data_IF_733942945255
#
_entry.id   IF_733942945255
#
_cell.length_a   1.000
_cell.length_b   1.000
_cell.length_c   1.000
_cell.angle_alpha   90.00
_cell.angle_beta   90.00
_cell.angle_gamma   90.00
#
_symmetry.space_group_name_H-M   'P 1'
#
loop_
_entity.id
_entity.type
_entity.pdbx_description
1 polymer ?
#
# COMPACT_ATOMS: atom_id res chain seq x y z
N UNK A 1 4.06 1.45 -29.35
CA UNK A 1 3.25 0.33 -29.94
C UNK A 1 2.33 -0.15 -28.90
N UNK A 2 1.56 -0.86 -29.26
CA UNK A 2 -0.33 -0.61 -28.77
C UNK A 2 -0.20 -1.42 -27.82
N UNK A 3 -0.47 -1.56 -26.54
CA UNK A 3 -0.74 -2.27 -25.40
C UNK A 3 -1.49 -3.39 -25.87
N UNK A 4 -0.95 -4.90 -25.49
CA UNK A 4 -1.41 -6.12 -25.60
C UNK A 4 -2.76 -6.15 -25.06
N UNK A 5 -3.91 -6.56 -25.77
CA UNK A 5 -5.50 -6.99 -25.38
C UNK A 5 -5.14 -7.74 -24.51
N UNK A 6 -4.69 -7.26 -23.09
CA UNK A 6 -5.37 -8.04 -21.30
C UNK A 6 -6.71 -7.51 -21.19
N UNK A 7 -7.44 -8.84 -20.80
CA UNK A 7 -8.53 -8.04 -20.09
C UNK A 7 -8.39 -7.02 -19.59
N UNK A 8 -8.99 -5.83 -19.78
CA UNK A 8 -8.88 -4.66 -19.32
C UNK A 8 -8.33 -4.22 -17.43
N UNK A 9 -7.43 -4.21 -17.50
CA UNK A 9 -7.02 -3.69 -16.03
C UNK A 9 -7.84 -2.85 -15.10
N UNK A 10 -8.65 -3.25 -14.41
CA UNK A 10 -9.86 -2.52 -13.80
C UNK A 10 -9.12 -2.19 -12.42
N UNK A 11 -9.12 -0.85 -12.43
CA UNK A 11 -8.41 -0.32 -10.83
C UNK A 11 -9.60 0.23 -10.96
N UNK A 12 -10.36 0.43 -9.20
CA UNK A 12 -11.12 1.24 -8.47
C UNK A 12 -11.10 2.27 -7.48
N UNK A 13 -11.23 3.52 -7.65
CA UNK A 13 -10.98 4.21 -6.71
C UNK A 13 -11.82 3.80 -5.79
N UNK A 14 -11.35 3.40 -4.72
CA UNK A 14 -12.28 2.62 -3.76
C UNK A 14 -12.29 2.98 -2.08
N UNK A 15 -13.06 2.45 -0.79
CA UNK A 15 -12.13 2.60 0.19
C UNK A 15 -11.55 0.93 0.59
N UNK A 16 -10.31 1.45 1.14
CA UNK A 16 -9.79 0.31 2.06
C UNK A 16 -11.22 -0.58 2.70
N UNK A 17 -10.79 -1.95 2.71
CA UNK A 17 -11.37 -2.59 3.72
C UNK A 17 -11.80 -2.54 5.04
N UNK A 18 -13.24 -2.28 5.83
CA UNK A 18 -13.10 -1.82 6.48
C UNK A 18 -12.88 -2.84 8.04
N UNK A 19 -12.16 -2.54 8.99
CA UNK A 19 -12.03 -3.19 10.01
C UNK A 19 -13.60 -3.55 10.74
N UNK A 20 -13.39 -4.84 10.94
CA UNK A 20 -14.06 -5.56 12.06
C UNK A 20 -13.53 -6.43 12.86
N UNK A 21 -14.06 -6.10 14.58
CA UNK A 21 -13.86 -6.74 15.65
C UNK A 21 -14.10 -8.43 15.71
N UNK A 22 -13.40 -9.11 15.89
CA UNK A 22 -13.26 -10.49 15.51
C UNK A 22 -13.90 -10.95 17.36
N UNK A 23 -14.48 -11.62 17.03
CA UNK A 23 -15.17 -12.57 18.33
C UNK A 23 -13.74 -13.54 18.91
N UNK A 24 -13.26 -13.54 20.28
CA UNK A 24 -12.67 -14.38 20.55
C UNK A 24 -12.86 -15.60 21.92
N UNK A 25 -12.13 -16.60 21.61
CA UNK A 25 -11.40 -17.31 20.48
C UNK A 25 -11.84 -17.89 19.58
N UNK A 26 -10.75 -17.91 18.10
CA UNK A 26 -11.75 -17.94 16.95
C UNK A 26 -10.34 -18.99 16.16
N UNK A 27 -11.06 -19.75 15.57
CA UNK A 27 -9.89 -20.66 14.67
C UNK A 27 -9.94 -20.60 13.42
N UNK A 28 -9.01 -20.70 12.59
CA UNK A 28 -9.17 -20.42 10.95
C UNK A 28 -8.34 -21.26 10.24
N UNK A 29 -8.73 -21.64 9.19
CA UNK A 29 -7.99 -22.52 8.22
C UNK A 29 -6.65 -21.59 7.86
N UNK A 30 -5.77 -22.77 7.11
CA UNK A 30 -4.29 -22.24 7.48
C UNK A 30 -4.92 -21.56 5.64
N UNK A 31 -4.19 -20.82 5.60
CA UNK A 31 -3.89 -19.78 4.52
C UNK A 31 -3.29 -21.13 2.81
N UNK A 32 -3.43 -21.28 2.03
CA UNK A 32 -2.96 -21.76 0.91
C UNK A 32 -2.53 -21.09 -0.80
N UNK A 33 -2.13 -21.64 -1.28
CA UNK A 33 -1.97 -21.08 -2.54
C UNK A 33 -1.19 -19.72 -3.15
N UNK A 34 -1.53 -19.17 -3.83
CA UNK A 34 -0.55 -17.91 -4.50
C UNK A 34 -0.84 -16.58 -3.60
N UNK A 35 0.13 -16.11 -3.51
CA UNK A 35 -0.01 -14.00 -3.17
C UNK A 35 1.03 -13.39 -4.24
N UNK A 36 0.34 -12.18 -4.43
CA UNK A 36 1.35 -11.52 -4.98
C UNK A 36 2.79 -10.89 -4.01
N UNK A 37 3.38 -11.37 -4.41
CA UNK A 37 4.88 -10.10 -3.91
C UNK A 37 4.55 -8.80 -4.46
N UNK A 38 4.74 -8.58 -5.89
CA UNK A 38 4.34 -7.74 -6.66
C UNK A 38 2.91 -7.72 -7.35
N UNK A 39 1.98 -7.35 -6.71
CA UNK A 39 0.80 -7.50 -7.83
C UNK A 39 1.04 -6.48 -9.01
N UNK A 40 1.30 -4.97 -9.13
CA UNK A 40 1.32 -4.53 -9.92
C UNK A 40 2.38 -4.75 -11.09
N UNK A 41 3.56 -5.37 -10.44
CA UNK A 41 4.43 -5.74 -11.54
C UNK A 41 3.81 -7.42 -12.24
N UNK A 42 3.06 -7.89 -11.70
CA UNK A 42 2.28 -8.69 -11.97
C UNK A 42 1.25 -8.86 -13.29
N UNK A 43 0.36 -7.70 -13.00
CA UNK A 43 -0.35 -7.28 -13.54
C UNK A 43 -0.24 -6.40 -14.79
N UNK A 44 0.83 -5.62 -14.45
CA UNK A 44 1.28 -4.67 -15.58
C UNK A 44 2.85 -4.59 -15.81
N UNK A 45 3.66 -5.59 -16.20
CA UNK A 45 4.75 -5.78 -15.85
C UNK A 45 5.54 -4.92 -16.53
N UNK A 46 5.04 -3.99 -17.33
CA UNK A 46 5.69 -3.28 -18.79
C UNK A 46 5.78 -2.14 -17.47
N UNK A 47 4.37 -1.89 -17.03
CA UNK A 47 4.67 -0.33 -16.55
C UNK A 47 4.15 -0.70 -14.55
N UNK A 48 5.11 -1.04 -13.80
CA UNK A 48 4.34 -1.35 -12.56
C UNK A 48 3.86 0.08 -11.68
N UNK A 49 4.74 1.01 -11.78
CA UNK A 49 4.04 2.32 -11.91
C UNK A 49 2.36 2.81 -12.36
N UNK A 50 2.25 2.56 -13.41
CA UNK A 50 0.87 2.83 -13.73
C UNK A 50 -0.13 3.00 -12.98
N UNK A 51 -0.72 2.04 -12.35
CA UNK A 51 -2.12 2.20 -11.48
C UNK A 51 -1.33 3.55 -10.63
N UNK A 52 -0.40 3.89 -10.23
CA UNK A 52 -0.43 4.69 -9.48
C UNK A 52 -0.57 5.91 -10.29
N UNK A 53 -0.08 6.51 -11.12
CA UNK A 53 -0.10 7.35 -11.96
C UNK A 53 -1.55 7.63 -12.46
N UNK A 54 -2.12 6.08 -13.40
CA UNK A 54 -3.61 6.89 -13.54
C UNK A 54 -4.52 7.04 -11.78
N UNK A 55 -4.13 6.27 -11.30
CA UNK A 55 -5.10 6.71 -10.17
C UNK A 55 -5.16 8.28 -10.08
N UNK A 56 -3.53 9.03 -9.38
CA UNK A 56 -3.46 10.06 -9.33
C UNK A 56 -4.28 11.16 -10.86
N UNK A 57 -4.14 10.62 -11.93
CA UNK A 57 -4.58 11.92 -12.96
C UNK A 57 -6.44 11.98 -12.89
N UNK A 58 -6.87 10.49 -12.49
CA UNK A 58 -8.63 10.10 -12.56
C UNK A 58 -8.77 11.28 -10.99
N UNK A 59 -8.05 11.66 -10.11
CA UNK A 59 -8.37 12.43 -8.89
C UNK A 59 -8.33 13.72 -8.87
N UNK A 60 -7.37 13.98 -10.03
CA UNK A 60 -7.15 15.60 -10.61
C UNK A 60 -8.80 15.87 -11.34
N UNK A 61 -9.34 14.67 -12.15
CA UNK A 61 -10.41 15.25 -12.85
C UNK A 61 -12.00 14.48 -11.96
N UNK A 62 -11.41 14.30 -10.77
CA UNK A 62 -13.02 14.06 -10.01
C UNK A 62 -12.52 14.66 -8.52
N UNK A 63 -11.88 15.86 -8.02
CA UNK A 63 -11.77 16.49 -6.68
C UNK A 63 -12.72 16.91 -6.30
N UNK A 64 -13.88 17.10 -6.64
CA UNK A 64 -15.15 18.08 -6.12
C UNK A 64 -15.69 16.35 -5.38
N UNK A 65 -15.83 14.99 -5.81
CA UNK A 65 -16.02 13.82 -5.75
C UNK A 65 -15.57 13.74 -3.77
N UNK A 66 -13.81 13.75 -4.45
CA UNK A 66 -13.30 12.99 -3.14
C UNK A 66 -12.51 13.81 -2.37
N UNK A 67 -13.01 15.22 -2.16
CA UNK A 67 -12.38 16.42 -0.41
C UNK A 67 -11.13 16.24 -1.11
N UNK A 68 -10.52 16.04 -2.45
CA UNK A 68 -8.69 15.41 -2.38
C UNK A 68 -8.63 17.09 -2.78
N UNK A 69 -7.42 17.50 -1.50
CA UNK A 69 -6.73 18.67 -1.97
C UNK A 69 -5.62 18.79 -3.29
N UNK A 70 -6.11 20.17 -3.85
CA UNK A 70 -5.35 19.95 -4.84
C UNK A 70 -3.81 20.03 -4.74
N UNK A 71 -3.39 18.80 -6.02
CA UNK A 71 -1.89 18.31 -5.60
C UNK A 71 -0.88 18.64 -6.82
N UNK A 72 -0.06 19.83 -6.51
CA UNK A 72 0.94 19.66 -7.57
C UNK A 72 2.36 18.10 -7.86
N UNK A 73 1.71 17.74 -9.12
CA UNK A 73 2.51 16.22 -8.75
C UNK A 73 4.22 16.84 -9.98
N UNK A 74 4.09 18.29 -10.25
CA UNK A 74 5.77 18.38 -10.83
C UNK A 74 6.43 18.49 -9.65
N UNK A 75 6.11 19.29 -8.61
CA UNK A 75 6.67 19.40 -7.23
C UNK A 75 7.56 18.21 -6.76
N UNK A 76 6.83 16.70 -6.96
CA UNK A 76 7.49 15.54 -6.40
C UNK A 76 9.03 15.09 -7.05
N UNK A 77 9.52 15.12 -5.77
CA UNK A 77 11.12 14.34 -6.51
C UNK A 77 11.13 13.37 -6.38
N UNK A 78 10.63 12.39 -5.83
CA UNK A 78 10.60 11.15 -5.78
C UNK A 78 9.22 10.22 -5.65
N UNK A 79 9.05 9.09 -6.52
CA UNK A 79 7.94 8.10 -6.32
C UNK A 79 8.28 7.32 -6.53
N UNK A 80 7.76 6.41 -5.48
CA UNK A 80 8.41 5.23 -5.06
C UNK A 80 7.15 4.45 -4.37
N UNK A 81 7.13 2.95 -3.66
CA UNK A 81 6.83 2.17 -3.03
C UNK A 81 6.87 2.27 -1.88
N UNK A 82 6.49 1.42 -0.49
CA UNK A 82 6.85 1.35 0.90
C UNK A 82 7.90 0.01 0.76
N UNK A 83 7.77 -0.43 0.01
CA UNK A 83 8.34 -1.69 -0.24
C UNK A 83 10.14 -1.58 -0.43
N UNK A 84 10.68 -0.37 -1.26
CA UNK A 84 11.69 0.26 -1.88
C UNK A 84 12.46 1.30 -0.69
N UNK A 85 11.66 1.77 -0.24
CA UNK A 85 12.12 2.48 0.91
C UNK A 85 12.56 1.14 2.25
N UNK A 86 12.04 0.06 2.40
CA UNK A 86 12.37 -0.67 3.63
C UNK A 86 13.20 -1.12 2.86
N UNK A 87 13.41 -1.98 1.76
CA UNK A 87 14.82 -2.44 1.11
C UNK A 87 16.00 -1.62 1.37
N UNK A 88 15.94 -0.42 1.22
CA UNK A 88 17.14 0.76 1.72
C UNK A 88 17.63 0.84 3.14
N UNK A 89 15.80 1.11 4.02
CA UNK A 89 16.00 1.08 4.98
C UNK A 89 17.19 -0.75 6.06
N UNK A 90 16.89 -1.73 5.55
CA UNK A 90 16.96 -2.85 5.91
C UNK A 90 18.87 -2.96 5.33
N UNK A 91 19.25 -2.04 4.00
CA UNK A 91 20.78 -2.39 3.56
C UNK A 91 21.18 -1.03 4.74
N UNK A 92 20.42 -0.07 4.88
CA UNK A 92 21.38 1.02 6.19
C UNK A 92 21.94 0.43 7.07
N UNK A 93 20.27 -0.59 8.00
CA UNK A 93 20.66 -1.39 9.05
C UNK A 93 21.59 -2.29 9.28
N UNK A 94 22.47 -2.93 7.78
CA UNK A 94 23.35 -3.62 7.52
C UNK A 94 22.67 -4.82 8.23
N UNK A 95 23.94 -5.87 8.47
CA UNK A 95 24.07 -6.84 9.10
C UNK A 95 24.28 -7.96 8.01
N UNK A 96 24.63 -9.54 8.33
CA UNK A 96 24.71 -10.50 7.66
C UNK A 96 23.57 -10.73 6.85
N UNK A 97 22.00 -10.29 6.88
CA UNK A 97 20.83 -10.70 6.58
C UNK A 97 20.30 -9.83 5.09
N UNK A 98 21.05 -9.11 4.93
CA UNK A 98 21.08 -8.21 3.96
C UNK A 98 21.13 -8.87 2.30
N UNK A 99 19.33 -8.54 2.08
CA UNK A 99 18.95 -9.57 1.32
C UNK A 99 19.11 -8.69 -0.47
N UNK A 100 20.03 -9.12 -1.34
CA UNK A 100 20.25 -8.33 -2.74
C UNK A 100 18.68 -8.14 -3.32
N UNK A 101 18.44 -6.41 -3.39
CA UNK A 101 17.41 -5.83 -4.31
C UNK A 101 17.85 -5.10 -5.97
N UNK A 102 17.44 -5.18 -6.39
CA UNK A 102 16.78 -3.89 -7.43
C UNK A 102 15.80 -3.08 -7.38
N UNK A 103 16.05 -1.71 -7.69
CA UNK A 103 15.27 -1.23 -8.23
C UNK A 103 15.76 -0.07 -9.24
N UNK A 104 14.38 -0.48 -10.20
CA UNK A 104 14.73 -0.19 -11.13
C UNK A 104 14.25 2.00 -11.17
N UNK A 105 15.19 2.60 -11.76
CA UNK A 105 15.22 4.04 -11.55
C UNK A 105 15.49 4.98 -12.91
N UNK A 106 14.64 5.66 -13.33
CA UNK A 106 14.44 6.72 -14.04
C UNK A 106 13.98 8.08 -13.99
N UNK A 107 14.67 8.95 -14.03
CA UNK A 107 14.02 10.30 -14.02
C UNK A 107 13.02 10.54 -15.37
N UNK A 108 12.05 11.74 -14.72
CA UNK A 108 11.08 11.88 -15.82
C UNK A 108 10.60 13.61 -15.05
N UNK A 109 10.94 14.23 -16.00
CA UNK A 109 10.62 16.09 -15.59
C UNK A 109 11.86 15.78 -14.55
N UNK A 110 11.02 16.34 -13.29
CA UNK A 110 11.84 16.80 -11.96
C UNK A 110 11.44 15.44 -11.33
N UNK A 111 11.22 14.39 -11.55
CA UNK A 111 10.68 13.48 -9.96
C UNK A 111 11.38 12.48 -10.44
N UNK A 112 12.47 11.75 -9.61
CA UNK A 112 12.84 9.97 -9.97
C UNK A 112 11.91 9.02 -9.87
N UNK A 113 12.03 8.51 -10.55
CA UNK A 113 10.85 7.07 -10.69
C UNK A 113 11.46 5.89 -9.62
N UNK A 114 11.36 5.16 -8.36
CA UNK A 114 11.97 4.26 -8.03
C UNK A 114 10.46 3.18 -8.38
N UNK A 115 11.05 2.09 -9.18
CA UNK A 115 10.25 0.95 -9.66
C UNK A 115 11.03 -0.50 -9.07
N UNK A 116 10.47 -1.18 -8.04
CA UNK A 116 10.73 -2.10 -7.63
C UNK A 116 10.71 -3.23 -8.47
N UNK A 117 11.87 -3.90 -8.39
CA UNK A 117 12.17 -5.42 -9.58
C UNK A 117 12.07 -6.51 -8.34
N UNK A 118 11.11 -7.58 -8.39
CA UNK A 118 11.46 -8.54 -7.51
C UNK A 118 11.73 -9.69 -8.54
N UNK A 119 12.60 -10.63 -8.45
CA UNK A 119 12.87 -12.26 -8.76
C UNK A 119 11.78 -12.96 -9.59
N UNK A 120 10.61 -12.95 -8.57
CA UNK A 120 9.26 -14.00 -8.27
C UNK A 120 7.77 -12.72 -7.96
N UNK A 121 6.82 -12.39 -9.29
CA UNK A 121 5.96 -11.84 -8.73
C UNK A 121 5.10 -12.37 -7.60
N UNK A 122 4.89 -13.39 -7.44
CA UNK A 122 4.04 -14.20 -6.76
C UNK A 122 4.71 -15.01 -5.57
N UNK A 123 4.21 -15.79 -5.02
CA UNK A 123 4.94 -16.73 -3.90
C UNK A 123 3.75 -17.59 -3.28
N UNK A 124 4.25 -18.76 -3.10
CA UNK A 124 2.91 -19.66 -1.88
C UNK A 124 2.74 -18.45 -0.72
N UNK A 125 1.75 -18.80 -0.36
CA UNK A 125 1.31 -18.20 1.10
C UNK A 125 0.85 -18.95 1.58
N UNK A 126 1.49 -19.03 3.14
CA UNK A 126 1.59 -20.38 4.64
C UNK A 126 0.92 -19.12 5.93
N UNK A 127 0.33 -19.41 6.16
CA UNK A 127 0.20 -18.81 7.45
C UNK A 127 -1.27 -18.98 7.99
N UNK A 128 -1.91 -17.45 8.68
CA UNK A 128 -3.20 -17.07 8.75
C UNK A 128 -3.62 -15.77 8.54
N UNK A 129 -2.57 -14.87 7.87
CA UNK A 129 -2.56 -14.06 7.82
C UNK A 129 -4.11 -13.21 6.68
N UNK A 130 -4.36 -14.07 5.39
CA UNK A 130 -5.38 -13.76 4.28
C UNK A 130 -6.50 -14.15 4.81
N UNK A 131 -6.94 -15.31 5.97
CA UNK A 131 -7.73 -15.81 6.24
C UNK A 131 -8.40 -14.95 7.52
N UNK A 132 -7.35 -13.97 8.71
CA UNK A 132 -7.70 -13.14 9.13
C UNK A 132 -8.01 -11.86 8.96
N UNK A 133 -7.33 -11.50 7.96
CA UNK A 133 -7.61 -10.12 7.15
C UNK A 133 -9.12 -10.48 6.72
N UNK A 134 -9.09 -11.30 5.97
CA UNK A 134 -10.74 -11.15 5.42
C UNK A 134 -12.12 -11.69 6.18
N UNK A 135 -11.69 -12.11 7.33
CA UNK A 135 -12.57 -12.49 8.49
C UNK A 135 -12.63 -11.15 9.51
N UNK A 136 -11.85 -10.01 9.34
CA UNK A 136 -11.59 -9.10 10.42
C UNK A 136 -11.92 -8.06 9.78
N UNK A 137 -11.82 -8.25 8.00
CA UNK A 137 -12.82 -6.93 7.66
C UNK A 137 -13.77 -7.19 6.29
N UNK A 138 -14.55 -6.04 6.42
CA UNK A 138 -15.55 -6.23 5.52
C UNK A 138 -14.94 -5.11 4.25
N UNK A 139 -15.02 -6.47 2.71
CA UNK A 139 -14.50 -5.73 1.85
C UNK A 139 -15.19 -5.96 0.70
N UNK A 140 -15.12 -5.55 -0.71
CA UNK A 140 -15.90 -5.98 -1.81
C UNK A 140 -15.44 -6.71 -2.06
N UNK A 141 -16.16 -8.18 -2.19
CA UNK A 141 -15.63 -9.67 -2.87
C UNK A 141 -15.04 -9.80 -3.79
N UNK A 142 -14.76 -8.33 -5.05
CA UNK A 142 -14.22 -8.07 -6.19
C UNK A 142 -12.83 -7.51 -5.83
N UNK A 143 -12.56 -6.92 -4.78
CA UNK A 143 -11.36 -6.40 -4.15
C UNK A 143 -9.90 -7.22 -3.92
N UNK A 144 -9.00 -7.19 -4.85
CA UNK A 144 -7.96 -8.15 -4.65
C UNK A 144 -6.82 -7.70 -3.98
N UNK A 145 -6.62 -6.62 -3.28
CA UNK A 145 -5.85 -5.67 -2.38
C UNK A 145 -6.15 -4.02 -2.54
N UNK A 146 -6.05 -2.81 -2.00
CA UNK A 146 -6.18 -2.16 -1.81
C UNK A 146 -4.84 -0.77 -1.77
N UNK A 147 -4.92 -0.29 -2.65
CA UNK A 147 -3.44 0.57 -2.64
C UNK A 147 -3.59 1.82 -2.32
N UNK A 148 -2.87 2.70 -1.03
CA UNK A 148 -2.84 4.09 -0.89
C UNK A 148 -1.90 4.69 -1.24
N UNK A 149 -2.05 5.61 -1.62
CA UNK A 149 -1.12 6.97 -2.33
C UNK A 149 -1.16 7.78 -1.77
N UNK A 150 0.32 8.34 -0.63
CA UNK A 150 0.28 9.05 0.49
C UNK A 150 1.39 10.16 -0.46
N UNK A 151 1.12 11.51 -0.05
CA UNK A 151 2.61 12.43 -0.26
C UNK A 151 3.20 13.03 0.77
N UNK A 152 4.45 13.15 1.34
CA UNK A 152 4.95 13.58 2.16
C UNK A 152 6.43 14.09 2.14
N UNK A 153 7.21 14.94 3.32
CA UNK A 153 8.34 15.44 2.73
C UNK A 153 9.65 14.33 3.64
N UNK A 154 10.36 13.83 3.35
CA UNK A 154 11.11 13.09 4.35
C UNK A 154 12.29 13.83 4.02
N UNK A 155 12.67 14.59 5.15
CA UNK A 155 13.85 15.60 5.70
C UNK A 155 14.31 16.09 3.98
N UNK A 156 13.23 17.17 3.47
CA UNK A 156 13.44 17.85 2.57
C UNK A 156 13.22 17.51 0.84
N UNK A 157 13.13 15.76 1.07
CA UNK A 157 12.42 14.55 -0.12
C UNK A 157 11.08 14.95 -0.15
N UNK A 158 10.56 15.19 -1.21
CA UNK A 158 9.08 15.79 -1.25
C UNK A 158 8.83 14.15 -1.92
N UNK A 159 7.97 13.38 -1.69
CA UNK A 159 8.29 12.07 -1.86
C UNK A 159 6.32 11.71 -2.32
N UNK A 160 6.09 10.82 -3.69
CA UNK A 160 4.96 9.91 -3.79
C UNK A 160 5.13 8.76 -3.37
N UNK A 161 4.72 8.40 -2.18
CA UNK A 161 4.71 6.98 -2.31
C UNK A 161 3.18 6.14 -1.66
N UNK A 162 3.25 5.14 -2.39
CA UNK A 162 2.19 4.10 -2.33
C UNK A 162 2.65 2.80 -1.29
N UNK A 163 1.59 2.32 -0.71
CA UNK A 163 1.68 0.79 -0.28
C UNK A 163 0.26 0.19 -0.31
N UNK A 164 0.74 -1.31 0.00
CA UNK A 164 -1.11 -2.19 0.20
C UNK A 164 -1.30 -1.84 1.40
N UNK A 165 -3.10 -1.08 2.18
CA UNK A 165 -3.72 -1.15 3.25
C UNK A 165 -4.18 -2.45 3.55
N UNK A 166 -4.22 -2.96 4.24
CA UNK A 166 -5.20 -4.01 4.91
C UNK A 166 -6.47 -3.45 5.15
N UNK A 167 -6.75 -2.66 6.55
CA UNK A 167 -7.70 -2.05 6.36
C UNK A 167 -7.93 -0.51 6.96
N UNK A 168 -9.48 -0.15 7.57
CA UNK A 168 -9.73 0.69 7.56
C UNK A 168 -10.61 1.17 9.34
N UNK A 169 -10.47 1.74 10.29
CA UNK A 169 -11.45 2.05 11.21
C UNK A 169 -12.79 2.65 10.56
N UNK A 170 -13.77 1.70 11.12
CA UNK A 170 -15.38 2.34 10.41
C UNK A 170 -15.26 3.90 11.37
N UNK A 171 -15.54 4.66 10.19
CA UNK A 171 -15.83 6.28 9.82
C UNK A 171 -16.76 6.21 10.87
N UNK A 172 -17.07 6.57 12.31
CA UNK A 172 -18.10 7.03 13.04
C UNK A 172 -19.11 7.90 12.17
N UNK A 173 -18.69 8.92 11.49
CA UNK A 173 -19.47 9.25 10.89
C UNK A 173 -20.64 8.41 9.32
N UNK A 174 -20.16 7.29 9.29
CA UNK A 174 -21.06 6.58 8.63
C UNK A 174 -21.37 5.36 8.76
N UNK A 175 -22.98 5.46 9.43
CA UNK A 175 -24.24 4.83 9.97
C UNK A 175 -24.07 3.98 8.68
N UNK A 176 -23.36 2.38 8.51
CA UNK A 176 -23.99 2.14 7.36
C UNK A 176 -25.08 1.19 7.95
N UNK A 177 -26.05 1.54 6.90
CA UNK A 177 -27.13 0.77 6.83
C UNK A 177 -27.44 -0.92 7.14
N UNK A 178 -26.99 -1.26 7.91
CA UNK A 178 -27.30 -2.79 8.37
C UNK A 178 -28.59 -3.33 8.29
N UNK A 179 -29.04 -4.19 7.13
CA UNK A 179 -30.05 -4.77 7.23
C UNK A 179 -30.71 -5.50 8.28
N UNK A 180 -31.05 -5.09 9.35
CA UNK A 180 -31.64 -5.78 10.53
C UNK A 180 -32.75 -5.83 10.39
N UNK A 181 -33.27 -6.70 10.07
CA UNK A 181 -34.85 -7.05 10.13
C UNK A 181 -35.31 -7.28 11.50
N UNK A 182 -36.69 -6.51 12.08
CA UNK A 182 -37.25 -6.70 12.35
C UNK A 182 -38.12 -5.89 13.27
N UNK A 183 -39.13 -5.41 13.21
CA UNK A 183 -40.67 -4.94 13.82
C UNK A 183 -40.55 -3.68 14.67
N UNK A 184 -41.42 -2.97 14.35
CA UNK A 184 -42.63 -2.72 15.28
C UNK A 184 -41.88 -1.22 16.36
N UNK A 185 -42.48 -0.37 15.92
CA UNK A 185 -43.87 0.43 15.98
C UNK A 185 -44.09 2.20 15.25
N UNK A 186 -44.81 2.94 14.87
CA UNK A 186 -45.27 3.94 13.73
C UNK A 186 -44.78 5.15 14.33
N UNK A 187 -44.23 6.22 14.17
CA UNK A 187 -45.03 7.51 13.68
C UNK A 187 -44.43 8.25 12.67
N UNK A 188 -45.09 9.17 12.03
CA UNK A 188 -44.41 9.86 11.16
C UNK A 188 -44.52 9.40 9.30
N UNK A 189 -45.69 9.82 9.25
CA UNK A 189 -45.77 9.48 7.51
C UNK A 189 -45.67 10.76 6.61
N UNK A 190 -44.62 11.41 7.01
CA UNK A 190 -44.11 12.93 6.03
C UNK A 190 -42.95 12.76 5.37
N UNK A 191 -41.89 11.47 6.44
CA UNK A 191 -40.55 11.61 5.78
C UNK A 191 -40.02 10.54 5.16
N UNK A 192 -41.51 9.77 4.23
CA UNK A 192 -41.49 8.57 3.65
C UNK A 192 -41.30 9.61 1.86
N UNK A 193 -41.98 9.80 1.87
CA UNK A 193 -41.92 10.88 0.33
C UNK A 193 -40.36 11.60 0.35
N UNK A 194 -39.67 11.86 1.35
CA UNK A 194 -38.23 12.66 1.19
C UNK A 194 -37.39 11.27 0.83
N UNK A 195 -37.98 10.28 1.53
CA UNK A 195 -36.97 9.41 1.58
C UNK A 195 -37.08 8.10 0.40
N UNK A 196 -38.19 8.18 -0.23
CA UNK A 196 -38.47 8.02 -1.63
C UNK A 196 -38.31 8.86 -2.63
N UNK A 197 -38.15 9.50 -2.76
CA UNK A 197 -37.34 10.42 -3.79
C UNK A 197 -35.81 10.29 -3.83
N UNK A 198 -34.85 10.36 -2.77
CA UNK A 198 -33.04 9.84 -2.38
C UNK A 198 -33.21 8.23 -2.63
N UNK A 199 -34.35 7.44 -2.74
CA UNK A 199 -34.23 6.15 -2.96
C UNK A 199 -34.12 5.61 -4.64
N UNK A 200 -34.80 7.46 -5.25
CA UNK A 200 -34.48 7.26 -6.97
C UNK A 200 -32.88 7.47 -7.10
N UNK A 201 -31.97 6.83 -6.54
CA UNK A 201 -30.35 6.64 -6.69
C UNK A 201 -30.20 5.09 -7.71
N UNK A 202 -30.78 5.11 -9.25
CA UNK A 202 -30.25 4.55 -10.17
C UNK A 202 -28.60 4.83 -10.07
N UNK A 203 -27.56 3.95 -9.91
CA UNK A 203 -26.68 4.18 -10.46
C UNK A 203 -26.75 4.63 -11.86
N UNK A 204 -27.13 5.68 -12.54
CA UNK A 204 -26.73 6.42 -13.99
C UNK A 204 -25.35 6.72 -13.72
N UNK A 205 -24.51 6.21 -14.15
CA UNK A 205 -23.15 6.59 -14.41
C UNK A 205 -21.86 6.39 -13.43
N UNK A 206 -21.76 5.23 -13.39
CA UNK A 206 -19.76 4.65 -12.77
C UNK A 206 -19.46 5.43 -14.22
N UNK A 207 -18.74 6.35 -13.80
CA UNK A 207 -17.86 7.45 -14.66
C UNK A 207 -16.54 6.25 -14.61
N UNK A 208 -16.88 5.17 -16.08
CA UNK A 208 -14.95 4.89 -16.07
C UNK A 208 -14.23 5.84 -16.77
N UNK A 209 -12.86 6.25 -16.73
CA UNK A 209 -12.04 6.69 -17.31
C UNK A 209 -11.17 6.00 -17.50
N UNK A 210 -10.75 5.32 -19.09
CA UNK A 210 -9.37 4.93 -19.65
C UNK A 210 -8.33 5.59 -19.74
N UNK A 211 -7.16 5.29 -19.00
CA UNK A 211 -5.82 6.15 -19.41
C UNK A 211 -5.17 4.92 -19.76
N UNK A 212 -4.25 4.79 -20.55
CA UNK A 212 -3.41 4.07 -20.94
C UNK A 212 -3.67 2.08 -20.96
N UNK A 213 -4.72 2.10 -21.23
CA UNK A 213 -4.94 0.76 -20.94
C UNK A 213 -5.74 -0.16 -19.34
N UNK A 214 -5.57 0.86 -18.84
CA UNK A 214 -6.01 0.77 -17.12
C UNK A 214 -7.87 1.80 -17.37
N UNK A 215 -8.81 0.71 -16.96
CA UNK A 215 -9.99 1.56 -16.61
C UNK A 215 -10.28 1.49 -15.33
N UNK A 216 -10.58 3.08 -14.66
CA UNK A 216 -10.39 3.40 -13.23
C UNK A 216 -12.20 3.61 -13.40
N UNK A 217 -12.47 2.90 -12.41
CA UNK A 217 -13.80 3.08 -12.06
C UNK A 217 -13.83 3.79 -10.45
N UNK A 218 -14.85 4.97 -10.54
CA UNK A 218 -15.07 5.53 -9.39
C UNK A 218 -16.16 4.93 -8.86
N UNK A 219 -15.64 4.42 -6.86
CA UNK A 219 -16.35 3.83 -6.42
C UNK A 219 -15.84 4.16 -4.71
N UNK A 220 -16.32 3.95 -3.59
CA UNK A 220 -15.96 4.03 -2.33
C UNK A 220 -15.99 5.15 -1.94
N UNK A 221 -15.44 5.71 -0.96
CA UNK A 221 -14.84 6.97 -0.66
C UNK A 221 -13.26 7.37 -0.02
N UNK A 222 -13.15 8.26 -0.35
CA UNK A 222 -11.35 8.70 0.45
C UNK A 222 -11.63 8.53 1.73
N UNK A 223 -10.53 7.78 2.50
CA UNK A 223 -10.61 7.64 4.18
C UNK A 223 -9.64 8.18 4.30
N UNK A 224 -9.89 8.97 5.70
CA UNK A 224 -8.75 9.74 6.74
C UNK A 224 -7.77 9.20 6.53
N UNK A 225 -6.74 9.95 6.62
CA UNK A 225 -5.54 9.04 7.21
C UNK A 225 -5.09 8.37 8.15
N UNK A 226 -5.88 9.23 9.45
CA UNK A 226 -6.13 8.87 10.56
C UNK A 226 -6.93 7.75 11.04
N UNK A 227 -7.52 7.02 9.72
CA UNK A 227 -8.72 5.86 9.92
C UNK A 227 -7.77 4.90 9.52
N UNK A 228 -6.55 5.07 8.77
CA UNK A 228 -5.71 3.62 8.04
C UNK A 228 -5.61 2.44 9.44
N UNK A 229 -5.00 1.27 8.81
CA UNK A 229 -4.91 -0.23 9.83
C UNK A 229 -4.10 -0.89 8.90
N UNK A 230 -2.92 -1.09 9.71
CA UNK A 230 -2.06 -2.86 8.82
C UNK A 230 -2.50 -3.40 10.09
N UNK A 231 -2.74 -4.71 8.90
CA UNK A 231 -3.22 -6.21 10.11
C UNK A 231 -2.09 -7.17 9.99
N UNK A 232 -1.63 -7.77 11.05
CA UNK A 232 -0.47 -8.26 11.04
C UNK A 232 -0.96 -9.69 11.95
N UNK A 233 -0.75 -11.04 11.62
CA UNK A 233 -0.92 -12.11 12.38
C UNK A 233 0.55 -12.93 13.21
N UNK A 234 0.73 -13.18 14.29
CA UNK A 234 2.07 -13.63 14.63
C UNK A 234 1.53 -15.29 15.57
N UNK A 235 2.06 -16.14 15.26
CA UNK A 235 2.30 -17.35 16.25
C UNK A 235 2.79 -17.05 17.60
N UNK A 236 2.22 -17.28 18.72
CA UNK A 236 2.59 -17.39 19.99
C UNK A 236 3.93 -18.18 20.19
N UNK A 237 4.04 -19.07 19.33
CA UNK A 237 5.29 -19.62 19.32
C UNK A 237 6.58 -20.10 17.75
N UNK A 238 7.48 -19.90 17.79
CA UNK A 238 8.27 -20.33 16.85
C UNK A 238 9.16 -21.85 17.16
N UNK A 239 9.69 -22.33 15.95
CA UNK A 239 10.33 -23.35 16.19
C UNK A 239 11.98 -22.61 16.43
N UNK A 240 12.62 -23.30 17.46
CA UNK A 240 13.72 -23.42 17.49
C UNK A 240 15.17 -24.35 16.78
N UNK A 241 15.56 -24.23 16.41
CA UNK A 241 16.36 -25.23 15.85
C UNK A 241 17.47 -25.85 16.65
N UNK A 242 18.03 -24.79 17.34
CA UNK A 242 19.07 -25.22 18.30
C UNK A 242 18.86 -25.70 19.80
N UNK A 243 17.55 -25.30 20.07
CA UNK A 243 16.81 -26.05 21.39
C UNK A 243 15.70 -27.64 20.92
N UNK A 244 15.89 -27.83 19.33
CA UNK A 244 14.78 -28.55 18.90
C UNK A 244 13.47 -28.87 19.90
N UNK A 245 12.94 -27.32 19.88
CA UNK A 245 11.94 -27.05 20.22
C UNK A 245 11.17 -25.83 20.06
N UNK A 246 9.52 -25.75 20.66
CA UNK A 246 8.56 -24.33 20.12
C UNK A 246 9.15 -23.29 21.37
N UNK A 247 9.89 -22.45 21.21
CA UNK A 247 9.74 -21.42 21.94
C UNK A 247 8.75 -20.09 21.53
N UNK A 248 8.80 -19.26 22.73
CA UNK A 248 7.64 -18.04 22.73
C UNK A 248 8.15 -17.23 21.25
N UNK A 249 7.17 -17.19 20.83
CA UNK A 249 7.83 -16.16 19.28
C UNK A 249 7.87 -14.99 20.13
N UNK A 250 8.21 -13.88 19.15
CA UNK A 250 8.61 -12.44 19.25
C UNK A 250 8.15 -11.84 17.71
N UNK A 251 7.94 -10.14 18.37
CA UNK A 251 7.77 -9.19 17.29
C UNK A 251 8.80 -8.22 16.97
N UNK A 252 9.52 -8.24 15.85
CA UNK A 252 10.19 -7.21 15.56
C UNK A 252 9.65 -5.95 15.28
N UNK A 253 9.39 -4.97 16.80
CA UNK A 253 8.55 -3.54 16.57
C UNK A 253 9.01 -2.84 15.68
N UNK A 254 10.83 -2.50 15.29
CA UNK A 254 11.16 -1.92 14.88
C UNK A 254 11.08 -2.23 13.42
N UNK A 255 10.82 -3.08 13.05
CA UNK A 255 10.41 -3.28 11.25
C UNK A 255 8.96 -2.94 11.38
N UNK A 256 7.86 -3.38 12.04
CA UNK A 256 6.82 -3.05 12.37
C UNK A 256 6.40 -1.51 12.93
N UNK A 257 7.56 -0.97 13.24
CA UNK A 257 7.17 0.66 13.17
C UNK A 257 8.11 1.73 11.95
N UNK A 258 8.75 0.61 11.47
CA UNK A 258 9.60 1.53 10.04
C UNK A 258 8.21 0.99 8.78
N UNK A 259 7.48 -0.18 8.90
CA UNK A 259 6.93 -0.23 8.23
C UNK A 259 5.44 0.70 7.98
N UNK A 260 4.82 1.22 9.39
CA UNK A 260 3.95 1.99 9.57
C UNK A 260 3.93 3.58 9.41
N UNK A 261 5.34 3.70 9.91
CA UNK A 261 6.61 5.57 9.45
C UNK A 261 6.17 5.49 8.39
N UNK A 262 6.66 4.29 7.30
CA UNK A 262 6.83 4.99 5.86
C UNK A 262 5.61 5.03 4.79
N UNK A 263 4.31 4.12 5.63
CA UNK A 263 3.06 4.70 5.37
C UNK A 263 2.32 5.69 5.84
N UNK A 264 2.74 6.15 6.74
CA UNK A 264 2.04 7.09 7.78
C UNK A 264 0.75 6.47 8.11
N UNK A 265 0.55 4.80 7.87
CA UNK A 265 -0.28 4.05 8.76
C UNK A 265 -0.49 4.55 10.06
N UNK A 266 -2.11 4.60 10.42
CA UNK A 266 -1.45 4.97 12.26
C UNK A 266 -2.57 3.78 13.27
N UNK A 267 -2.43 2.74 12.39
CA UNK A 267 -3.05 1.76 13.51
C UNK A 267 -2.78 0.72 13.37
N UNK A 268 -2.13 -0.32 14.35
CA UNK A 268 -1.76 -1.65 13.66
C UNK A 268 -2.85 -2.61 14.49
N UNK A 269 -3.11 -3.47 13.78
CA UNK A 269 -3.88 -4.53 14.79
C UNK A 269 -3.27 -6.15 14.60
N UNK A 270 -2.65 -6.61 15.91
CA UNK A 270 -1.74 -8.07 15.89
C UNK A 270 -2.64 -9.27 16.38
N UNK A 271 -2.92 -9.94 15.51
CA UNK A 271 -3.07 -11.05 15.90
C UNK A 271 -2.16 -12.19 16.43
N UNK A 272 -2.44 -12.51 17.97
CA UNK A 272 -1.59 -13.91 18.53
C UNK A 272 -2.41 -14.77 18.21
N UNK A 273 -1.90 -16.20 17.82
CA UNK A 273 -2.47 -17.58 17.29
C UNK A 273 -1.68 -18.64 17.76
N UNK A 274 -2.19 -19.70 18.27
CA UNK A 274 -1.61 -20.82 18.20
C UNK A 274 -1.84 -21.87 17.23
N UNK A 275 -1.36 -21.96 16.23
CA UNK A 275 -1.88 -22.73 15.03
C UNK A 275 -3.23 -22.55 14.27
N UNK A 276 -3.39 -21.10 14.04
CA UNK A 276 -4.69 -20.91 13.75
C UNK A 276 -5.52 -20.23 14.82
N UNK A 277 -5.56 -20.93 15.88
CA UNK A 277 -6.60 -20.69 17.05
C UNK A 277 -6.15 -18.93 17.58
N UNK A 278 -6.87 -18.09 17.76
CA UNK A 278 -6.43 -16.49 17.93
C UNK A 278 -7.03 -16.61 19.25
N UNK A 279 -6.41 -15.83 19.77
CA UNK A 279 -6.82 -15.76 21.51
C UNK A 279 -6.76 -14.23 21.69
N UNK A 280 -5.70 -13.30 21.17
CA UNK A 280 -5.63 -11.92 21.78
C UNK A 280 -5.50 -11.30 20.52
N UNK A 281 -5.92 -10.01 20.18
CA UNK A 281 -6.08 -8.97 19.33
C UNK A 281 -4.99 -8.11 19.64
N UNK A 282 -3.78 -7.73 19.46
CA UNK A 282 -3.19 -5.95 20.19
C UNK A 282 -3.43 -5.47 19.16
N UNK A 283 -4.18 -3.79 19.99
CA UNK A 283 -4.11 -2.68 18.65
C UNK A 283 -2.92 -1.85 19.82
N UNK A 284 -2.66 -1.35 18.54
CA UNK A 284 -1.55 -0.24 19.14
C UNK A 284 -1.00 0.78 17.50
N UNK A 285 -0.76 2.50 18.24
CA UNK A 285 -1.08 3.41 17.15
C UNK A 285 0.74 3.24 17.00
N UNK A 286 0.60 4.22 15.26
CA UNK A 286 2.34 4.90 15.26
C UNK A 286 2.82 4.98 16.26
N UNK A 287 1.69 6.59 16.95
CA UNK A 287 2.36 6.84 18.10
C UNK A 287 2.99 6.10 18.99
N UNK A 288 2.18 5.68 19.64
CA UNK A 288 2.31 4.73 20.90
C UNK A 288 3.65 3.62 20.75
N UNK A 289 3.34 3.07 19.28
CA UNK A 289 4.90 1.96 18.92
C UNK A 289 6.05 3.24 18.55
N UNK A 290 6.03 5.11 18.39
CA UNK A 290 7.19 5.36 18.39
C UNK A 290 7.86 6.06 19.89
N UNK A 291 6.72 5.60 20.67
CA UNK A 291 7.80 5.84 22.26
C UNK A 291 8.24 4.36 22.41
N UNK A 292 8.24 3.34 21.72
CA UNK A 292 9.23 1.90 22.15
C UNK A 292 10.72 2.33 21.94
N UNK A 293 11.69 2.01 22.49
CA UNK A 293 12.94 1.91 22.49
C UNK A 293 13.38 1.56 21.35
N UNK A 294 12.65 0.37 20.55
CA UNK A 294 13.15 -0.42 19.38
C UNK A 294 12.76 1.13 18.26
N UNK A 295 12.16 1.71 18.08
CA UNK A 295 11.40 2.62 17.37
C UNK A 295 12.57 3.85 17.67
N UNK A 296 12.56 4.48 18.49
CA UNK A 296 13.56 5.14 18.87
C UNK A 296 15.04 5.06 17.91
N UNK A 297 15.84 4.08 18.51
CA UNK A 297 17.05 3.75 17.79
C UNK A 297 17.05 3.69 16.12
N UNK A 298 15.57 3.87 15.55
CA UNK A 298 15.72 4.09 13.97
C UNK A 298 15.63 4.70 13.58
N UNK A 299 15.68 6.24 14.66
CA UNK A 299 15.58 7.66 14.31
C UNK A 299 16.89 7.96 13.45
N UNK A 300 18.17 7.55 13.35
CA UNK A 300 19.29 7.50 13.37
C UNK A 300 19.33 6.68 11.35
N UNK A 301 18.69 5.60 11.79
CA UNK A 301 18.34 4.68 10.28
C UNK A 301 17.51 5.78 9.48
N UNK A 302 16.71 6.47 9.48
CA UNK A 302 16.06 7.14 8.92
C UNK A 302 16.11 8.29 8.74
N UNK A 303 17.22 9.04 9.27
CA UNK A 303 18.12 10.37 8.98
C UNK A 303 19.14 9.55 7.58
N UNK A 304 19.76 8.75 8.16
CA UNK A 304 20.73 8.34 7.08
C UNK A 304 19.75 7.93 5.90
N UNK A 305 18.54 7.63 5.81
CA UNK A 305 17.60 6.90 4.10
C UNK A 305 17.27 8.34 3.47
N UNK A 306 16.87 9.44 4.47
CA UNK A 306 17.01 10.54 3.28
C UNK A 306 18.19 11.02 2.94
N UNK A 307 19.24 11.16 3.59
CA UNK A 307 20.73 11.21 2.89
C UNK A 307 20.85 10.71 1.87
N UNK A 308 20.62 9.39 1.78
CA UNK A 308 20.31 7.86 0.61
C UNK A 308 19.90 8.55 -0.24
N UNK A 309 18.73 8.36 -0.21
CA UNK A 309 17.60 9.51 -0.81
C UNK A 309 17.98 10.74 -1.86
N UNK A 310 18.52 11.33 -0.94
CA UNK A 310 19.33 12.42 -1.38
C UNK A 310 20.18 12.43 -2.55
N UNK A 311 21.08 11.22 -2.65
CA UNK A 311 22.38 11.41 -2.71
C UNK A 311 21.53 10.46 -4.09
N UNK A 312 20.84 9.93 -4.21
CA UNK A 312 20.04 8.85 -5.72
C UNK A 312 19.79 9.66 -6.23
N UNK A 313 18.51 10.91 -5.63
CA UNK A 313 18.05 11.76 -6.58
C UNK A 313 18.93 13.14 -7.88
N UNK A 314 19.54 13.20 -6.37
CA UNK A 314 20.88 14.09 -7.26
C UNK A 314 22.00 13.65 -8.48
N UNK A 315 22.48 12.32 -8.13
CA UNK A 315 23.06 11.32 -9.16
C UNK A 315 21.83 11.11 -10.51
N UNK A 316 20.51 10.75 -10.00
CA UNK A 316 19.85 10.31 -11.20
C UNK A 316 19.91 11.51 -12.05
N UNK A 317 19.71 12.88 -11.54
CA UNK A 317 19.77 14.04 -11.91
C UNK A 317 21.13 14.41 -12.88
N UNK A 318 22.26 14.11 -12.65
CA UNK A 318 23.47 14.73 -12.99
C UNK A 318 23.29 13.42 -14.42
N UNK A 319 22.66 12.39 -14.71
CA UNK A 319 22.86 11.73 -15.72
C UNK A 319 22.07 12.03 -16.82
N UNK A 320 21.53 13.13 -16.63
CA UNK A 320 20.02 13.63 -16.95
C UNK A 320 18.82 12.69 -17.63
N UNK A 321 17.72 13.14 -17.89
CA UNK A 321 16.57 12.26 -18.49
C UNK A 321 17.14 11.17 -20.09
N UNK A 322 16.16 10.01 -19.84
CA UNK A 322 16.23 9.13 -20.79
C UNK A 322 17.28 7.94 -20.18
N UNK A 323 18.26 8.52 -19.35
CA UNK A 323 19.10 7.13 -18.78
C UNK A 323 18.00 5.95 -18.15
N UNK A 324 18.59 4.91 -18.39
CA UNK A 324 17.62 3.92 -17.96
C UNK A 324 18.85 3.29 -16.76
N UNK A 325 18.88 3.46 -15.26
CA UNK A 325 19.39 3.28 -14.48
C UNK A 325 18.81 2.36 -13.59
N UNK A 326 19.53 1.47 -12.63
CA UNK A 326 18.86 0.72 -11.37
C UNK A 326 20.04 0.80 -10.27
N UNK A 327 18.87 1.11 -9.38
CA UNK A 327 20.00 0.71 -7.59
C UNK A 327 20.35 -1.06 -7.59
N UNK A 328 21.19 -1.04 -7.72
CA UNK A 328 21.49 -2.56 -7.15
C UNK A 328 22.64 -2.64 -5.89
N UNK A 329 21.94 -3.50 -4.85
CA UNK A 329 22.18 -4.20 -3.96
C UNK A 329 22.44 -5.28 -4.54
N UNK A 330 23.81 -5.47 -4.29
CA UNK A 330 24.17 -6.69 -4.10
C UNK A 330 25.75 -7.36 -3.05
N UNK A 331 25.66 -8.81 -2.45
CA UNK A 331 26.68 -9.11 -1.39
C UNK A 331 26.25 -7.46 -0.34
N UNK A 332 25.34 -6.79 0.20
CA UNK A 332 25.64 -5.74 0.79
C UNK A 332 26.27 -3.86 0.36
N UNK A 333 26.59 -4.33 -1.21
CA UNK A 333 26.96 -3.15 -1.59
C UNK A 333 25.97 -2.72 -2.23
N UNK A 334 25.29 -1.53 -2.49
CA UNK A 334 24.50 -0.67 -3.07
C UNK A 334 25.24 -0.21 -4.11
N UNK A 335 24.96 0.35 -5.42
CA UNK A 335 25.11 0.98 -6.57
C UNK A 335 24.14 1.52 -7.69
N UNK A 336 24.75 1.99 -8.09
CA UNK A 336 24.02 3.35 -8.92
C UNK A 336 24.41 2.55 -10.44
N UNK A 337 23.82 1.93 -11.94
CA UNK A 337 24.18 1.33 -12.65
C UNK A 337 23.37 1.51 -14.04
N UNK A 338 23.89 1.32 -14.89
CA UNK A 338 23.07 1.38 -16.55
C UNK A 338 22.81 0.03 -16.14
N UNK A 339 21.18 0.30 -17.08
CA UNK A 339 20.47 -1.10 -17.53
C UNK A 339 20.43 -0.83 -18.64
N UNK A 340 20.48 -2.30 -19.57
CA UNK A 340 20.16 -2.60 -20.54
C UNK A 340 19.15 -2.90 -20.92
N UNK A 341 18.27 -3.95 -20.04
CA UNK A 341 17.42 -4.98 -20.17
C UNK A 341 15.48 -3.69 -20.02
N UNK A 342 14.69 -4.00 -20.98
CA UNK A 342 13.63 -3.18 -20.99
C UNK A 342 13.65 -1.49 -21.03
N UNK A 343 14.11 -1.45 -22.45
CA UNK A 343 14.52 -0.05 -23.03
C UNK A 343 13.56 0.83 -23.00
N UNK A 344 12.03 0.77 -22.22
CA UNK A 344 10.84 1.28 -21.97
C UNK A 344 11.25 1.96 -20.88
N UNK A 345 11.15 3.53 -20.55
CA UNK A 345 10.64 4.02 -19.14
C UNK A 345 9.72 3.37 -18.50
N UNK A 346 9.93 4.04 -16.97
CA UNK A 346 9.05 3.46 -15.72
C UNK A 346 7.64 3.72 -16.38
N UNK A 347 7.03 4.91 -17.10
CA UNK A 347 6.40 5.27 -17.39
C UNK A 347 5.72 5.38 -19.22
N UNK A 348 4.33 5.10 -19.42
CA UNK A 348 4.20 5.53 -20.96
C UNK A 348 4.07 6.98 -21.10
N UNK A 349 4.47 7.20 -22.48
CA UNK A 349 4.53 8.45 -22.89
C UNK A 349 3.31 9.58 -22.60
N UNK A 350 2.10 9.04 -22.54
CA UNK A 350 0.68 9.88 -22.49
C UNK A 350 1.18 10.60 -20.74
N UNK A 351 1.72 10.01 -20.19
CA UNK A 351 1.67 10.08 -18.84
C UNK A 351 2.91 10.90 -18.08
N UNK A 352 3.74 11.07 -18.67
CA UNK A 352 4.95 11.91 -18.70
C UNK A 352 4.68 13.46 -18.71
N UNK A 353 3.24 14.12 -19.22
CA UNK A 353 3.68 15.60 -19.09
C UNK A 353 3.14 15.22 -17.64
N UNK A 354 2.46 14.76 -17.10
CA UNK A 354 2.06 14.95 -15.11
C UNK A 354 3.24 15.51 -14.67
N UNK A 355 4.12 14.91 -14.86
CA UNK A 355 5.53 14.77 -14.44
C UNK A 355 6.44 16.05 -14.33
N UNK A 356 5.84 17.03 -15.54
CA UNK A 356 7.05 17.92 -16.54
C UNK A 356 5.74 19.22 -16.82
N UNK A 357 4.73 19.28 -16.31
CA UNK A 357 3.71 20.46 -16.84
C UNK A 357 3.73 21.81 -15.48
#
# INVERSE_FOLDING_TARGET
MTLPSSSNLRSTLGSPPVWKQPNLPLTLAQDSGKTFVDQNAHRVSAYPLLPLFAAVLHTKNVTSEFKIQAFDMASVELVTDRNGLRKLLRWIQGGVDVKDFRIDVDLVGNAVLFTRREPRTEDDVFGYGKAFERLATRHDPQETGHHRIVTYSLNGVKMLVRFELDACLPDSGQSTIASSASQDTALEMSTLADAFNQLSYTPNGSTSFTTVGVEIATGGVLVDQSLTMELKTRSRTTWDPVRRARVPNSIDWAESYLQLFLSQTQHHALGWHDRGTFTTIEHVTLAKLGERAEAKAQQANLRKLSVVLRQVVDAVKVQGDGKLLSLVCEDGVLTLRHRHDRPDGALPQELVPLLTA
#
